data_IF_565299237504
#
_entry.id   IF_565299237504
#
_cell.length_a   1.000
_cell.length_b   1.000
_cell.length_c   1.000
_cell.angle_alpha   90.00
_cell.angle_beta   90.00
_cell.angle_gamma   90.00
#
_symmetry.space_group_name_H-M   'P 1'
#
loop_
_entity.id
_entity.type
_entity.pdbx_description
1 polymer ?
#
# COMPACT_ATOMS: atom_id res chain seq x y z
N UNK A 1 67.94 42.42 -8.47
CA UNK A 1 67.54 43.23 -7.43
C UNK A 1 67.24 44.55 -7.99
N UNK A 2 66.01 44.83 -9.05
CA UNK A 2 65.46 46.40 -9.19
C UNK A 2 65.45 47.25 -7.67
N UNK A 3 66.43 48.02 -7.60
CA UNK A 3 66.16 49.15 -6.61
C UNK A 3 65.52 50.19 -7.01
N UNK A 4 64.25 50.51 -6.38
CA UNK A 4 63.63 51.83 -6.22
C UNK A 4 63.96 52.65 -5.76
N UNK A 5 63.96 54.00 -6.45
CA UNK A 5 64.37 55.09 -5.64
C UNK A 5 63.69 55.40 -4.78
N UNK A 6 64.30 56.07 -3.77
CA UNK A 6 63.89 56.66 -2.11
C UNK A 6 62.22 57.40 -2.23
N UNK A 7 62.25 57.88 -3.23
CA UNK A 7 60.99 58.65 -3.52
C UNK A 7 59.57 57.53 -3.94
N UNK A 8 59.75 57.00 -4.48
CA UNK A 8 58.89 55.67 -5.00
C UNK A 8 58.53 55.02 -3.56
N UNK A 9 59.60 54.30 -2.47
CA UNK A 9 59.34 54.16 -1.29
C UNK A 9 58.49 54.95 -0.11
N UNK A 10 59.14 56.34 0.10
CA UNK A 10 58.18 57.59 0.42
C UNK A 10 56.84 57.37 -0.18
N UNK A 11 56.82 57.45 -1.30
CA UNK A 11 55.32 57.90 -1.85
C UNK A 11 54.32 56.79 -1.94
N UNK A 12 54.61 55.88 -2.13
CA UNK A 12 53.90 53.92 -1.12
C UNK A 12 53.66 54.15 0.09
N UNK A 13 54.71 55.07 0.96
CA UNK A 13 54.22 54.55 2.21
C UNK A 13 53.29 56.06 2.89
N UNK A 14 53.59 57.22 1.80
CA UNK A 14 52.63 58.38 2.15
C UNK A 14 51.21 58.16 1.62
N UNK A 15 51.32 57.55 0.35
CA UNK A 15 49.65 56.85 -0.03
C UNK A 15 49.28 54.90 -0.30
N UNK A 16 48.87 54.81 1.19
CA UNK A 16 48.94 53.50 1.41
C UNK A 16 47.15 53.32 0.19
N UNK A 17 47.67 52.78 -0.47
CA UNK A 17 46.42 52.26 -1.56
C UNK A 17 45.56 51.43 -0.69
N UNK A 18 44.52 51.52 -0.11
CA UNK A 18 43.65 50.45 0.87
C UNK A 18 43.36 49.14 -0.35
N UNK A 19 43.70 47.79 -0.35
CA UNK A 19 43.84 46.72 -0.99
C UNK A 19 42.60 46.22 -0.12
N UNK A 20 42.45 46.14 1.50
CA UNK A 20 42.05 45.13 1.89
C UNK A 20 40.14 45.67 2.07
N UNK A 21 40.12 46.85 1.99
CA UNK A 21 38.39 47.62 1.92
C UNK A 21 37.95 46.46 0.84
N UNK A 22 38.20 47.05 -0.51
CA UNK A 22 37.99 46.48 -1.61
C UNK A 22 37.55 44.99 -1.55
N UNK A 23 38.42 44.20 -1.45
CA UNK A 23 38.91 43.33 -0.95
C UNK A 23 38.10 42.28 -0.13
N UNK A 24 37.87 43.03 0.87
CA UNK A 24 36.54 42.41 1.82
C UNK A 24 35.12 42.36 0.89
N UNK A 25 35.44 44.19 0.27
CA UNK A 25 33.89 44.39 -0.35
C UNK A 25 33.46 43.20 -1.29
N UNK A 26 34.66 43.37 -2.44
CA UNK A 26 34.81 41.91 -3.29
C UNK A 26 34.34 40.36 -2.46
N UNK A 27 35.09 40.29 -1.23
CA UNK A 27 34.88 38.77 -1.02
C UNK A 27 33.73 38.47 -0.41
N UNK A 28 32.71 39.77 0.30
CA UNK A 28 31.34 40.08 1.42
C UNK A 28 30.58 39.61 -0.17
N UNK A 29 30.74 40.39 -1.33
CA UNK A 29 29.62 40.43 -2.74
C UNK A 29 29.68 38.79 -3.33
N UNK A 30 31.09 38.23 -3.35
CA UNK A 30 31.18 37.11 -3.89
C UNK A 30 30.30 35.92 -3.38
N UNK A 31 30.71 36.06 -1.93
CA UNK A 31 30.38 35.04 -0.39
C UNK A 31 28.75 35.18 -0.70
N UNK A 32 28.14 36.32 -0.89
CA UNK A 32 26.27 36.42 -0.79
C UNK A 32 26.19 36.08 -1.95
N UNK A 33 26.83 36.43 -3.49
CA UNK A 33 26.44 35.80 -4.53
C UNK A 33 26.04 33.82 -4.24
N UNK A 34 27.09 33.67 -4.03
CA UNK A 34 27.01 32.33 -4.11
C UNK A 34 26.41 31.62 -3.22
N UNK A 35 26.25 31.57 -1.82
CA UNK A 35 25.00 31.74 -1.01
C UNK A 35 23.66 31.74 -1.68
N UNK A 36 23.17 32.91 -2.28
CA UNK A 36 22.00 33.22 -2.46
C UNK A 36 21.85 31.94 -4.11
N UNK A 37 22.99 31.73 -4.86
CA UNK A 37 22.86 31.07 -5.95
C UNK A 37 22.66 29.45 -5.44
N UNK A 38 23.16 28.86 -4.20
CA UNK A 38 22.94 27.90 -3.64
C UNK A 38 21.33 27.37 -3.53
N UNK A 39 20.97 29.12 -2.58
CA UNK A 39 19.58 28.90 -2.07
C UNK A 39 18.60 28.49 -3.05
N UNK A 40 19.35 29.39 -5.00
CA UNK A 40 17.92 29.50 -5.56
C UNK A 40 18.48 27.95 -6.94
N UNK A 41 19.73 27.39 -6.25
CA UNK A 41 19.68 26.30 -7.71
C UNK A 41 19.42 25.14 -6.44
N UNK A 42 19.60 25.56 -5.07
CA UNK A 42 19.25 23.73 -4.33
C UNK A 42 17.48 23.58 -3.84
N UNK A 43 16.87 25.03 -4.18
CA UNK A 43 15.02 25.33 -3.97
C UNK A 43 14.93 24.99 -2.66
N UNK A 44 13.61 25.09 -2.48
CA UNK A 44 12.77 24.54 -1.43
C UNK A 44 12.92 23.19 -1.25
N UNK A 45 13.73 22.14 -0.13
CA UNK A 45 14.27 20.48 -0.13
C UNK A 45 12.73 19.69 0.70
N UNK A 46 12.10 21.26 0.88
CA UNK A 46 10.87 20.69 1.78
C UNK A 46 9.61 21.28 1.16
N UNK A 47 9.77 21.33 -0.35
CA UNK A 47 8.71 21.92 -1.07
C UNK A 47 7.49 20.65 -1.06
N UNK A 48 6.06 21.15 -0.47
CA UNK A 48 5.06 20.18 -0.39
C UNK A 48 4.10 20.52 -2.16
N UNK A 49 3.54 19.36 -1.96
CA UNK A 49 1.96 19.18 -2.97
C UNK A 49 1.01 18.95 -1.97
N UNK A 50 -0.01 19.61 -2.25
CA UNK A 50 -1.34 19.62 -1.46
C UNK A 50 -2.30 19.47 -2.29
N UNK A 51 -3.40 18.08 -1.82
CA UNK A 51 -4.08 18.20 -2.21
C UNK A 51 -5.55 18.43 -1.44
N UNK A 52 -6.33 19.24 -1.45
CA UNK A 52 -7.37 19.78 -0.67
C UNK A 52 -8.78 18.71 -0.97
N UNK A 53 -8.78 18.30 0.02
CA UNK A 53 -10.03 17.64 0.17
C UNK A 53 -11.65 17.76 1.13
N UNK A 54 -11.48 19.18 1.34
CA UNK A 54 -12.64 19.49 1.47
C UNK A 54 -12.75 20.95 1.29
N UNK A 55 -13.75 22.03 2.09
CA UNK A 55 -14.08 23.10 1.87
C UNK A 55 -12.44 23.98 2.36
N UNK A 56 -12.64 24.96 1.80
CA UNK A 56 -11.41 26.24 2.04
C UNK A 56 -11.57 26.43 3.95
N UNK A 57 -10.34 26.26 4.40
CA UNK A 57 -10.48 27.46 5.91
C UNK A 57 -10.58 25.70 6.99
N UNK A 58 -10.83 24.87 6.58
CA UNK A 58 -10.78 23.49 7.88
C UNK A 58 -9.71 22.77 7.50
N UNK A 59 -8.77 22.77 7.39
CA UNK A 59 -7.05 22.11 7.17
C UNK A 59 -7.52 20.52 6.76
N UNK A 60 -8.36 20.34 5.37
CA UNK A 60 -8.31 19.36 4.87
C UNK A 60 -7.85 19.29 3.78
N UNK A 61 -6.42 19.04 4.28
CA UNK A 61 -5.34 19.02 2.96
C UNK A 61 -4.72 17.52 3.27
N UNK A 62 -4.26 16.82 1.90
CA UNK A 62 -3.27 15.63 2.09
C UNK A 62 -2.44 16.07 1.17
N UNK A 63 -0.93 16.56 2.28
CA UNK A 63 0.24 17.50 1.50
C UNK A 63 1.55 16.34 2.10
N UNK A 64 2.20 16.24 0.73
CA UNK A 64 3.20 15.37 0.50
C UNK A 64 4.25 16.56 -0.18
N UNK A 65 5.96 16.04 0.22
CA UNK A 65 6.81 16.25 -0.08
C UNK A 65 7.36 16.09 -1.47
N UNK A 66 7.30 17.00 -2.51
CA UNK A 66 7.35 16.46 -3.84
C UNK A 66 9.10 15.92 -4.42
N UNK A 67 10.19 15.62 -3.40
CA UNK A 67 11.02 14.74 -3.83
C UNK A 67 10.46 13.66 -3.39
N UNK A 68 9.79 13.15 -2.62
CA UNK A 68 9.10 11.96 -1.99
C UNK A 68 8.47 11.45 -3.43
N UNK A 69 8.38 11.97 -4.49
CA UNK A 69 7.44 11.45 -5.52
C UNK A 69 5.81 10.83 -5.17
N UNK A 70 5.02 11.36 -4.57
CA UNK A 70 3.80 10.58 -4.26
C UNK A 70 2.79 10.22 -5.05
N UNK A 71 3.02 9.98 -6.23
CA UNK A 71 2.40 8.60 -7.26
C UNK A 71 3.43 7.63 -7.31
N UNK A 72 4.74 7.80 -7.22
CA UNK A 72 6.00 6.90 -7.28
C UNK A 72 5.52 5.31 -6.82
N UNK A 73 4.83 4.57 -7.53
CA UNK A 73 5.06 2.65 -7.29
C UNK A 73 6.12 1.95 -7.58
N UNK A 74 6.83 1.45 -6.72
CA UNK A 74 7.98 0.52 -7.33
C UNK A 74 7.64 -0.66 -8.22
N UNK A 75 6.19 -0.98 -7.81
CA UNK A 75 6.23 -2.09 -8.07
C UNK A 75 5.44 -2.17 -9.40
N UNK A 76 5.16 -0.86 -10.10
CA UNK A 76 4.38 -0.47 -11.12
C UNK A 76 5.45 -0.77 -12.44
N UNK A 77 6.61 -0.35 -11.74
CA UNK A 77 7.64 -0.48 -12.98
C UNK A 77 8.01 -1.84 -13.07
N UNK A 78 7.80 -2.86 -12.30
CA UNK A 78 8.17 -3.98 -12.03
C UNK A 78 7.01 -5.14 -12.68
N UNK A 79 6.39 -4.37 -12.80
CA UNK A 79 5.18 -5.17 -13.81
C UNK A 79 5.22 -5.99 -15.25
N UNK A 80 4.87 -7.17 -15.73
CA UNK A 80 5.21 -7.32 -16.20
C UNK A 80 3.82 -8.12 -17.16
N UNK A 81 3.91 -7.55 -18.52
CA UNK A 81 2.30 -7.96 -18.90
C UNK A 81 2.79 -9.28 -20.01
N UNK A 82 1.86 -10.01 -20.12
CA UNK A 82 1.71 -11.13 -20.79
C UNK A 82 1.08 -11.21 -21.89
N UNK A 83 1.59 -11.41 -23.15
CA UNK A 83 0.49 -11.17 -24.33
C UNK A 83 -0.30 -12.70 -24.43
N UNK A 84 -1.43 -12.53 -24.45
CA UNK A 84 -1.87 -14.13 -25.30
C UNK A 84 -1.31 -14.70 -26.46
N UNK A 85 -1.66 -15.67 -26.50
CA UNK A 85 -1.55 -16.82 -27.36
C UNK A 85 -2.81 -16.71 -28.13
N UNK A 86 -2.96 -16.30 -29.32
CA UNK A 86 -3.94 -16.42 -30.66
C UNK A 86 -4.00 -18.13 -30.68
N UNK A 87 -5.64 -18.33 -30.46
CA UNK A 87 -6.01 -19.95 -30.72
C UNK A 87 -6.14 -19.84 -31.80
N UNK A 88 -5.20 -21.28 -32.07
CA UNK A 88 -5.68 -21.56 -33.38
C UNK A 88 -6.56 -22.41 -33.68
N UNK A 89 -7.79 -22.88 -34.74
CA UNK A 89 -8.56 -23.55 -35.36
C UNK A 89 -8.23 -24.58 -35.29
N UNK A 90 -8.72 -25.36 -33.96
CA UNK A 90 -8.82 -27.25 -33.66
C UNK A 90 -7.58 -27.54 -32.88
N UNK A 91 -6.69 -26.50 -32.01
CA UNK A 91 -5.91 -27.00 -31.05
C UNK A 91 -7.11 -27.40 -30.02
N UNK A 92 -6.61 -28.48 -28.53
CA UNK A 92 -7.35 -28.90 -27.52
C UNK A 92 -7.10 -27.66 -26.81
N UNK A 93 -8.52 -27.86 -26.25
CA UNK A 93 -8.79 -26.86 -24.78
C UNK A 93 -7.70 -27.46 -23.85
N UNK A 94 -7.66 -26.97 -22.66
CA UNK A 94 -6.81 -27.42 -21.46
C UNK A 94 -6.91 -28.77 -20.72
N UNK A 95 -8.54 -29.02 -20.28
CA UNK A 95 -8.94 -29.89 -20.20
C UNK A 95 -8.44 -31.09 -21.17
N UNK A 96 -8.88 -31.18 -22.44
CA UNK A 96 -8.02 -32.21 -23.38
C UNK A 96 -7.13 -32.18 -23.58
N UNK A 97 -6.54 -31.46 -23.10
CA UNK A 97 -5.03 -31.40 -22.90
C UNK A 97 -4.55 -32.19 -21.62
N UNK A 98 -5.08 -32.05 -20.70
CA UNK A 98 -4.25 -32.27 -19.17
C UNK A 98 -5.57 -33.23 -18.38
N UNK A 99 -6.67 -33.30 -19.36
CA UNK A 99 -7.54 -33.92 -18.39
C UNK A 99 -8.60 -33.41 -16.79
N UNK A 100 -8.82 -34.70 -16.35
CA UNK A 100 -9.67 -33.99 -15.43
C UNK A 100 -8.89 -33.55 -13.91
N UNK A 101 -7.57 -33.79 -13.85
CA UNK A 101 -6.73 -32.48 -13.02
C UNK A 101 -6.62 -31.44 -12.67
N UNK A 102 -7.16 -30.40 -14.29
CA UNK A 102 -7.26 -28.82 -14.39
C UNK A 102 -8.41 -28.58 -13.28
N UNK A 103 -7.72 -27.76 -12.36
CA UNK A 103 -8.14 -26.83 -11.20
C UNK A 103 -9.25 -25.43 -12.16
N UNK A 104 -8.64 -24.92 -13.04
CA UNK A 104 -9.38 -23.64 -13.75
C UNK A 104 -9.33 -23.64 -15.12
N UNK A 105 -10.01 -22.79 -15.52
CA UNK A 105 -9.89 -22.45 -17.41
C UNK A 105 -10.02 -23.33 -17.99
N UNK A 106 -10.35 -25.00 -17.79
CA UNK A 106 -10.31 -25.93 -18.48
C UNK A 106 -11.07 -25.41 -20.07
N UNK A 107 -11.62 -24.88 -20.28
CA UNK A 107 -12.15 -24.70 -21.89
C UNK A 107 -11.23 -23.44 -22.65
N UNK A 108 -10.23 -22.93 -22.01
CA UNK A 108 -9.22 -22.03 -22.37
C UNK A 108 -8.01 -23.40 -23.63
N UNK A 109 -7.96 -22.37 -24.59
CA UNK A 109 -7.05 -22.93 -25.42
C UNK A 109 -5.71 -23.34 -24.49
N UNK A 110 -4.92 -25.10 -25.15
CA UNK A 110 -3.80 -24.94 -24.30
C UNK A 110 -2.63 -24.57 -24.49
N UNK A 111 -2.11 -23.62 -25.47
CA UNK A 111 -1.21 -22.62 -25.84
C UNK A 111 -1.52 -21.30 -24.64
N UNK A 112 -2.51 -20.80 -24.44
CA UNK A 112 -3.53 -19.50 -23.64
C UNK A 112 -3.13 -19.85 -22.14
N UNK A 113 -3.84 -21.62 -21.69
CA UNK A 113 -3.62 -21.48 -20.64
C UNK A 113 -2.12 -22.19 -19.98
N UNK A 114 -1.30 -22.49 -20.82
CA UNK A 114 0.28 -22.71 -20.70
C UNK A 114 0.67 -21.38 -21.06
N UNK A 115 0.53 -19.81 -21.27
CA UNK A 115 0.84 -18.74 -21.31
C UNK A 115 0.50 -17.97 -19.68
N UNK A 116 -0.92 -18.29 -19.38
CA UNK A 116 -1.14 -18.09 -18.37
C UNK A 116 -0.64 -18.26 -16.75
N UNK A 117 -0.18 -20.00 -17.07
CA UNK A 117 0.63 -20.35 -15.93
C UNK A 117 1.96 -19.94 -16.06
N UNK A 118 2.57 -19.10 -16.98
CA UNK A 118 3.55 -18.59 -16.95
C UNK A 118 3.69 -17.01 -16.69
N UNK A 119 2.56 -16.48 -16.91
CA UNK A 119 2.48 -14.98 -16.09
C UNK A 119 1.87 -15.17 -14.93
N UNK A 120 1.12 -15.80 -14.47
CA UNK A 120 0.75 -15.96 -12.66
C UNK A 120 2.48 -16.85 -11.86
N UNK A 121 3.10 -17.35 -12.25
CA UNK A 121 4.49 -17.71 -12.33
C UNK A 121 5.14 -16.79 -11.89
N UNK A 122 4.96 -15.42 -12.95
CA UNK A 122 5.99 -14.47 -12.74
C UNK A 122 5.79 -13.46 -11.95
N UNK A 123 4.08 -13.79 -12.21
CA UNK A 123 3.41 -12.54 -10.78
C UNK A 123 3.33 -12.81 -9.34
N UNK A 124 3.27 -14.23 -9.22
CA UNK A 124 3.85 -15.11 -7.54
C UNK A 124 5.18 -15.10 -7.67
N UNK A 125 5.67 -15.34 -8.34
CA UNK A 125 7.27 -15.31 -7.63
C UNK A 125 7.81 -17.05 -7.58
N UNK A 126 6.90 -17.89 -8.06
CA UNK A 126 7.03 -19.06 -7.89
C UNK A 126 6.24 -19.53 -8.97
N UNK A 127 6.77 -21.20 -9.27
CA UNK A 127 6.45 -21.80 -10.48
C UNK A 127 4.77 -22.27 -10.06
N UNK A 128 3.73 -21.50 -10.81
CA UNK A 128 2.31 -21.87 -10.65
C UNK A 128 1.77 -23.09 -11.74
N UNK A 129 1.16 -23.65 -11.12
CA UNK A 129 0.57 -24.90 -12.02
C UNK A 129 -0.85 -25.46 -11.93
N UNK A 130 -2.22 -25.24 -12.81
CA UNK A 130 -2.72 -25.30 -12.79
C UNK A 130 -3.85 -26.38 -12.67
N UNK A 131 -2.65 -27.71 -13.15
CA UNK A 131 -3.50 -28.93 -13.21
C UNK A 131 -2.58 -30.04 -12.50
N UNK A 132 -2.37 -31.10 -12.15
CA UNK A 132 -1.56 -32.34 -11.36
C UNK A 132 -0.57 -32.33 -13.02
N UNK A 133 0.52 -31.88 -12.65
CA UNK A 133 1.37 -32.17 -13.53
C UNK A 133 2.48 -33.18 -12.84
N UNK A 134 2.42 -33.90 -12.00
CA UNK A 134 2.88 -34.95 -11.04
C UNK A 134 4.03 -34.56 -10.35
N UNK A 135 4.54 -32.92 -9.92
CA UNK A 135 5.31 -32.13 -9.60
C UNK A 135 5.04 -31.57 -7.93
N UNK A 136 3.97 -31.17 -8.60
CA UNK A 136 3.24 -30.52 -6.95
C UNK A 136 2.25 -31.33 -6.48
N UNK A 137 2.42 -31.31 -4.90
CA UNK A 137 1.11 -31.84 -4.12
C UNK A 137 -0.48 -31.51 -4.47
N UNK A 138 -1.30 -32.02 -3.75
CA UNK A 138 -2.31 -31.76 -3.80
C UNK A 138 -2.83 -30.49 -3.16
N UNK A 139 -2.23 -30.17 -2.17
CA UNK A 139 -2.35 -28.51 -1.04
C UNK A 139 -1.73 -27.76 -2.02
N UNK A 140 -0.65 -28.05 -3.01
CA UNK A 140 -0.51 -26.75 -3.46
C UNK A 140 -1.49 -26.00 -5.10
N UNK A 141 -1.73 -27.17 -5.31
CA UNK A 141 -2.73 -27.44 -6.22
C UNK A 141 -4.49 -26.44 -5.75
N UNK A 142 -4.37 -27.37 -4.41
CA UNK A 142 -5.97 -26.39 -4.07
C UNK A 142 -5.65 -25.26 -3.41
N UNK A 143 -4.35 -25.09 -2.74
CA UNK A 143 -4.19 -23.15 -2.59
C UNK A 143 -4.18 -22.49 -4.29
N UNK A 144 -3.90 -22.95 -5.13
CA UNK A 144 -3.86 -22.24 -6.73
C UNK A 144 -5.40 -22.36 -6.85
N UNK A 145 -5.89 -23.10 -6.96
CA UNK A 145 -7.73 -23.39 -7.34
C UNK A 145 -8.01 -21.86 -6.43
N UNK A 146 -7.75 -22.00 -5.09
CA UNK A 146 -8.11 -20.59 -4.08
C UNK A 146 -8.49 -19.46 -4.28
N UNK A 147 -6.58 -19.05 -4.45
CA UNK A 147 -6.68 -17.77 -5.47
C UNK A 147 -7.02 -17.54 -6.25
N UNK A 148 -7.42 -18.59 -7.42
CA UNK A 148 -7.99 -18.13 -8.64
C UNK A 148 -9.33 -17.75 -7.93
N UNK A 149 -10.37 -18.74 -7.76
CA UNK A 149 -11.58 -18.09 -6.99
C UNK A 149 -11.31 -16.48 -6.66
N UNK A 150 -10.21 -16.43 -5.38
CA UNK A 150 -10.07 -15.40 -4.56
C UNK A 150 -10.32 -14.05 -5.65
N UNK A 151 -9.89 -14.14 -6.85
CA UNK A 151 -9.31 -13.32 -7.77
C UNK A 151 -10.50 -13.33 -8.61
N UNK A 152 -10.93 -13.75 -9.11
CA UNK A 152 -11.82 -13.97 -10.10
C UNK A 152 -13.74 -13.46 -8.75
N UNK A 153 -13.82 -13.79 -7.18
CA UNK A 153 -15.13 -13.11 -6.88
C UNK A 153 -14.59 -12.11 -6.26
N UNK A 154 -13.30 -11.29 -6.25
CA UNK A 154 -12.98 -10.00 -6.10
C UNK A 154 -13.00 -9.11 -7.23
N UNK A 155 -12.98 -9.39 -8.49
CA UNK A 155 -13.30 -8.71 -10.09
C UNK A 155 -14.77 -8.43 -9.59
N UNK A 156 -15.66 -9.46 -9.79
CA UNK A 156 -16.92 -9.69 -9.65
C UNK A 156 -17.59 -9.28 -9.02
N UNK A 157 -17.64 -9.48 -7.40
CA UNK A 157 -18.46 -9.36 -6.84
C UNK A 157 -18.07 -8.29 -5.62
N UNK A 158 -17.34 -7.56 -6.02
CA UNK A 158 -15.90 -6.09 -4.93
C UNK A 158 -15.93 -5.29 -6.56
N UNK A 159 -16.81 -5.40 -7.80
CA UNK A 159 -16.77 -4.57 -8.48
C UNK A 159 -16.68 -3.04 -8.43
N UNK A 160 -17.21 -2.74 -7.22
CA UNK A 160 -18.05 -1.67 -7.18
C UNK A 160 -16.52 -0.91 -5.89
N UNK A 161 -16.05 -1.81 -5.47
CA UNK A 161 -14.39 -1.45 -5.04
C UNK A 161 -13.19 -1.30 -5.77
N UNK A 162 -13.15 -2.54 -6.65
CA UNK A 162 -11.70 -2.85 -7.44
C UNK A 162 -11.71 -2.19 -8.86
N UNK A 163 -12.99 -1.89 -8.97
CA UNK A 163 -13.06 -1.36 -10.64
C UNK A 163 -13.04 -2.41 -11.95
N UNK A 164 -13.20 -3.89 -11.18
CA UNK A 164 -12.70 -4.53 -12.58
C UNK A 164 -13.59 -4.41 -13.95
N UNK A 165 -15.00 -3.79 -13.58
CA UNK A 165 -16.16 -3.58 -14.65
C UNK A 165 -15.22 -2.15 -16.15
N UNK A 166 -14.43 -1.74 -14.92
CA UNK A 166 -13.70 -0.30 -15.49
C UNK A 166 -12.18 -0.62 -16.20
N UNK A 167 -11.79 -2.07 -16.21
CA UNK A 167 -10.23 -2.19 -16.48
C UNK A 167 -9.74 -1.64 -15.46
N UNK A 168 -9.35 -1.85 -14.27
CA UNK A 168 -8.76 -1.65 -12.94
C UNK A 168 -8.55 -3.31 -12.57
N UNK A 169 -9.71 -3.71 -11.83
CA UNK A 169 -9.57 -5.02 -11.12
C UNK A 169 -8.43 -5.28 -10.35
N UNK A 170 -7.97 -6.78 -9.89
CA UNK A 170 -7.36 -7.21 -9.46
C UNK A 170 -6.31 -8.46 -10.34
N UNK A 171 -5.45 -8.89 -9.92
CA UNK A 171 -4.44 -9.88 -10.61
C UNK A 171 -3.94 -10.15 -9.19
N UNK A 172 -3.12 -11.64 -9.90
CA UNK A 172 -1.90 -12.39 -8.79
C UNK A 172 -0.98 -11.08 -8.19
N UNK A 173 -0.21 -10.23 -9.44
CA UNK A 173 0.53 -9.71 -9.05
C UNK A 173 0.16 -8.43 -8.16
N UNK A 174 -1.22 -8.08 -8.15
CA UNK A 174 -1.88 -7.09 -7.33
C UNK A 174 -1.35 -6.92 -5.61
N UNK A 175 -1.37 -8.25 -5.09
CA UNK A 175 -1.35 -9.04 -4.10
C UNK A 175 0.51 -9.28 -3.79
N UNK A 176 0.48 -10.50 -4.88
CA UNK A 176 1.72 -10.93 -4.83
C UNK A 176 3.29 -10.27 -5.30
N UNK A 177 3.14 -9.39 -5.52
CA UNK A 177 4.50 -8.62 -5.96
C UNK A 177 5.70 -9.02 -6.35
N UNK A 178 5.42 -10.46 -7.04
CA UNK A 178 6.28 -11.32 -7.39
C UNK A 178 7.25 -11.97 -6.14
N UNK A 179 6.34 -12.34 -5.34
CA UNK A 179 7.02 -12.95 -3.86
C UNK A 179 5.85 -13.73 -3.22
N UNK A 180 6.03 -15.23 -3.25
CA UNK A 180 5.07 -16.65 -2.81
C UNK A 180 3.99 -15.93 -1.80
N UNK A 181 4.71 -15.47 -1.02
CA UNK A 181 3.88 -14.92 0.15
C UNK A 181 3.68 -13.05 -0.01
N UNK A 182 2.62 -12.65 0.16
CA UNK A 182 1.93 -11.24 -0.20
C UNK A 182 3.26 -10.63 0.69
N UNK A 183 4.13 -9.40 0.24
CA UNK A 183 4.71 -8.69 0.90
C UNK A 183 3.95 -8.34 2.17
N UNK A 184 2.74 -7.79 1.74
CA UNK A 184 1.72 -6.79 2.74
C UNK A 184 0.84 -8.09 3.11
N UNK A 185 0.42 -9.06 3.33
CA UNK A 185 0.06 -10.37 3.80
C UNK A 185 -0.02 -9.94 5.72
N UNK A 186 -0.61 -10.37 6.34
CA UNK A 186 -0.85 -10.40 7.85
C UNK A 186 -1.18 -11.57 8.72
N UNK A 187 -0.66 -11.67 9.78
CA UNK A 187 -0.76 -12.81 10.45
C UNK A 187 -1.31 -12.42 11.95
N UNK A 188 -2.07 -13.29 12.51
CA UNK A 188 -2.60 -12.80 13.99
C UNK A 188 -1.41 -12.63 14.94
N UNK A 189 -1.54 -11.54 15.40
CA UNK A 189 0.13 -10.96 15.99
C UNK A 189 0.04 -11.56 17.20
N UNK A 190 -0.92 -11.80 17.96
CA UNK A 190 -1.04 -12.32 19.53
C UNK A 190 -0.33 -11.59 20.70
N UNK A 191 0.05 -12.53 21.86
CA UNK A 191 0.26 -11.77 22.66
C UNK A 191 2.20 -10.39 22.70
N UNK A 192 1.86 -9.58 21.88
CA UNK A 192 3.33 -9.51 22.10
C UNK A 192 4.06 -8.51 23.11
N UNK A 193 3.41 -8.17 24.37
CA UNK A 193 4.03 -8.57 25.41
C UNK A 193 3.61 -9.60 26.05
N UNK A 194 4.41 -10.53 25.87
CA UNK A 194 4.64 -12.53 26.74
C UNK A 194 4.64 -12.00 28.08
N UNK A 195 5.09 -11.41 28.89
CA UNK A 195 4.96 -11.24 30.41
C UNK A 195 3.83 -10.57 30.75
N UNK A 196 2.72 -9.95 29.63
CA UNK A 196 1.26 -9.27 30.10
C UNK A 196 0.22 -10.17 29.78
N UNK A 197 -1.08 -9.51 30.19
CA UNK A 197 -2.56 -10.49 29.77
C UNK A 197 -3.80 -9.31 29.55
N UNK A 198 -4.45 -10.05 28.76
CA UNK A 198 -5.54 -8.72 28.49
C UNK A 198 -4.75 -7.91 27.57
N UNK A 199 -5.51 -6.33 27.68
CA UNK A 199 -5.44 -5.80 27.21
C UNK A 199 -3.44 -5.13 27.09
N UNK A 200 -2.70 -5.23 28.10
CA UNK A 200 -1.52 -5.06 27.94
C UNK A 200 -0.80 -5.95 27.52
N UNK A 201 -1.18 -6.83 26.76
CA UNK A 201 -0.46 -7.71 25.91
C UNK A 201 -0.45 -7.34 24.90
N UNK A 202 -1.28 -6.80 24.11
CA UNK A 202 -1.53 -6.12 22.44
C UNK A 202 -1.25 -4.93 21.79
N UNK A 203 -0.58 -4.16 22.99
CA UNK A 203 -0.03 -2.47 22.50
C UNK A 203 1.56 -2.27 23.45
N UNK A 204 1.62 -1.22 23.17
CA UNK A 204 2.96 -0.54 24.43
C UNK A 204 4.09 -1.05 23.53
N UNK A 205 4.18 -1.58 22.24
CA UNK A 205 5.73 -2.41 21.56
C UNK A 205 5.89 -1.92 20.32
N UNK A 206 6.61 -1.32 20.14
CA UNK A 206 6.90 -0.83 18.99
C UNK A 206 7.19 -2.30 18.07
N UNK A 207 7.09 -2.92 17.17
CA UNK A 207 7.57 -4.10 16.20
C UNK A 207 7.84 -3.35 14.72
N UNK A 208 9.48 -3.85 14.97
CA UNK A 208 10.37 -3.51 14.14
C UNK A 208 10.70 -4.51 12.92
N UNK A 209 10.49 -5.73 12.58
CA UNK A 209 10.17 -6.85 11.80
C UNK A 209 8.88 -6.34 10.80
N UNK A 210 9.01 -7.35 9.39
CA UNK A 210 7.67 -7.23 8.50
C UNK A 210 6.76 -8.05 8.58
N UNK A 211 6.58 -9.15 9.89
CA UNK A 211 5.86 -10.04 10.69
C UNK A 211 4.48 -8.99 11.34
N UNK A 212 5.07 -7.72 11.79
CA UNK A 212 4.80 -6.92 12.77
C UNK A 212 4.79 -5.71 12.84
N UNK A 213 4.51 -5.20 11.67
CA UNK A 213 4.28 -3.35 11.30
C UNK A 213 3.43 -3.22 11.42
N UNK A 214 2.15 -3.69 11.65
CA UNK A 214 0.80 -3.49 12.40
C UNK A 214 1.09 -2.78 13.37
N UNK A 215 2.02 -2.42 14.23
CA UNK A 215 2.34 -1.29 15.41
C UNK A 215 2.29 0.10 14.60
N UNK A 216 2.95 -0.03 13.09
CA UNK A 216 2.80 1.35 12.66
C UNK A 216 3.34 2.42 12.90
N UNK A 217 4.38 2.16 13.82
CA UNK A 217 5.30 2.83 14.82
C UNK A 217 4.56 3.98 15.69
N UNK A 218 3.55 3.15 16.32
CA UNK A 218 3.01 3.19 17.62
C UNK A 218 3.19 2.62 18.55
N UNK A 219 2.44 3.22 19.51
CA UNK A 219 2.21 2.21 21.10
C UNK A 219 0.65 1.45 21.14
N UNK A 220 -0.13 1.77 20.02
CA UNK A 220 -1.45 1.29 19.56
C UNK A 220 -1.92 -0.52 19.53
N UNK A 221 -2.81 -0.55 19.71
CA UNK A 221 -2.87 -1.96 19.64
C UNK A 221 -2.60 -2.86 18.41
N UNK A 222 -2.07 -4.08 18.08
CA UNK A 222 -1.68 -4.45 17.19
C UNK A 222 -2.74 -5.67 16.31
N UNK A 223 -3.23 -6.23 17.44
CA UNK A 223 -4.62 -7.16 17.34
C UNK A 223 -6.25 -6.55 16.56
N UNK A 224 -5.86 -4.98 16.06
CA UNK A 224 -6.75 -4.66 14.97
C UNK A 224 -7.36 -5.43 13.87
N UNK A 225 -5.96 -5.64 13.04
CA UNK A 225 -7.14 -7.02 11.71
C UNK A 225 -7.46 -7.93 12.28
N UNK A 226 -7.13 -8.49 13.30
CA UNK A 226 -7.78 -9.58 13.69
C UNK A 226 -9.24 -9.00 14.17
N UNK A 227 -9.37 -7.98 14.88
CA UNK A 227 -10.55 -7.93 15.66
C UNK A 227 -11.94 -7.28 14.48
N UNK A 228 -10.94 -6.28 13.65
CA UNK A 228 -12.30 -5.84 12.64
C UNK A 228 -12.09 -6.24 11.48
N UNK A 229 -11.31 -6.67 10.86
CA UNK A 229 -10.89 -7.39 9.07
C UNK A 229 -11.10 -9.07 9.13
N UNK A 230 -11.21 -9.71 10.43
CA UNK A 230 -11.19 -10.77 10.07
C UNK A 230 -12.40 -11.25 11.50
N UNK A 231 -12.71 -10.77 12.70
CA UNK A 231 -13.90 -11.16 13.09
C UNK A 231 -15.16 -10.33 12.82
N UNK A 232 -14.89 -9.24 12.26
CA UNK A 232 -15.96 -8.11 12.08
C UNK A 232 -16.50 -7.05 12.77
N UNK A 233 -15.78 -7.00 14.17
CA UNK A 233 -16.23 -6.51 15.14
C UNK A 233 -16.29 -5.03 14.65
N UNK A 234 -17.19 -4.26 15.54
CA UNK A 234 -17.75 -1.97 15.14
C UNK A 234 -16.81 -1.64 15.30
N UNK A 235 -16.25 -0.60 14.80
CA UNK A 235 -15.50 0.14 15.05
C UNK A 235 -15.61 1.41 15.31
N UNK A 236 -17.04 1.38 15.79
CA UNK A 236 -17.73 2.92 16.38
C UNK A 236 -17.96 2.67 17.52
N UNK A 237 -17.27 4.10 17.52
CA UNK A 237 -16.77 4.48 19.43
C UNK A 237 -17.25 5.61 20.10
N UNK A 238 -18.56 6.57 19.09
CA UNK A 238 -19.10 7.33 19.47
C UNK A 238 -20.33 7.78 19.65
N UNK A 239 -20.40 8.06 20.90
CA UNK A 239 -22.01 8.61 20.78
C UNK A 239 -22.38 9.52 20.46
N UNK A 240 -24.19 9.30 19.58
CA UNK A 240 -24.52 10.15 18.45
C UNK A 240 -25.27 11.66 19.52
N UNK A 241 -25.58 11.22 20.93
CA UNK A 241 -26.17 12.56 21.72
C UNK A 241 -25.13 12.90 22.53
N UNK A 242 -25.37 14.05 22.97
CA UNK A 242 -24.43 15.00 23.66
C UNK A 242 -24.37 14.59 25.09
N UNK A 243 -24.78 13.23 25.90
CA UNK A 243 -25.16 12.82 27.42
C UNK A 243 -25.65 11.48 26.35
N UNK A 244 -25.29 10.87 27.22
CA UNK A 244 -25.28 9.24 27.15
C UNK A 244 -24.41 8.30 28.97
N UNK A 245 -25.20 7.84 29.19
CA UNK A 245 -24.96 7.34 30.07
C UNK A 245 -23.86 5.78 29.90
N UNK A 246 -22.79 5.15 30.24
CA UNK A 246 -22.29 4.38 29.61
C UNK A 246 -22.94 2.97 30.19
N UNK A 247 -23.47 2.04 29.21
CA UNK A 247 -23.82 1.18 29.48
C UNK A 247 -22.56 -0.29 29.56
N UNK A 248 -22.73 -1.30 30.63
CA UNK A 248 -21.57 -2.72 30.78
C UNK A 248 -22.07 -2.90 28.69
N UNK A 249 -21.20 -2.96 28.31
CA UNK A 249 -20.54 -3.62 26.77
C UNK A 249 -20.44 -2.53 25.91
N UNK A 250 -21.24 -0.94 26.20
CA UNK A 250 -20.29 -0.20 25.79
C UNK A 250 -18.61 -0.03 25.21
N UNK A 251 -18.81 0.66 24.21
CA UNK A 251 -17.13 1.10 23.85
C UNK A 251 -16.80 1.35 24.81
N UNK A 252 -15.22 1.04 24.88
CA UNK A 252 -14.54 1.69 26.26
C UNK A 252 -13.18 2.54 25.24
N UNK A 253 -12.35 3.27 25.96
CA UNK A 253 -11.09 3.86 25.82
C UNK A 253 -10.50 2.69 24.79
N UNK A 254 -10.41 1.03 25.48
CA UNK A 254 -9.53 0.55 24.66
C UNK A 254 -9.82 0.76 22.76
N UNK A 255 -11.35 0.21 23.24
CA UNK A 255 -11.81 0.12 22.02
C UNK A 255 -11.43 1.27 20.75
N UNK A 256 -11.75 2.23 21.35
CA UNK A 256 -11.26 3.87 20.44
C UNK A 256 -9.93 3.74 20.40
N UNK A 257 -8.89 2.83 21.05
CA UNK A 257 -7.34 3.14 20.56
C UNK A 257 -7.29 2.14 19.41
N UNK A 258 -7.91 0.76 19.41
CA UNK A 258 -7.80 -0.48 18.85
C UNK A 258 -8.42 0.31 17.49
N UNK A 259 -9.76 1.21 17.30
CA UNK A 259 -10.13 1.62 16.23
C UNK A 259 -9.23 2.69 15.72
N UNK A 260 -8.59 3.48 16.41
CA UNK A 260 -7.34 4.11 16.22
C UNK A 260 -6.47 3.78 15.30
N UNK A 261 -5.92 2.38 16.03
CA UNK A 261 -4.77 1.65 14.92
C UNK A 261 -5.15 0.94 13.49
N UNK A 262 -6.38 0.75 13.40
CA UNK A 262 -6.78 0.45 12.26
C UNK A 262 -6.52 1.89 11.10
N UNK A 263 -7.48 2.68 11.62
CA UNK A 263 -7.67 4.15 10.90
C UNK A 263 -5.95 4.45 10.62
N UNK A 264 -4.46 4.26 11.13
CA UNK A 264 -3.81 4.74 11.39
C UNK A 264 -3.38 3.53 10.37
N UNK A 265 -3.39 2.46 10.38
CA UNK A 265 -2.90 1.40 9.13
C UNK A 265 -3.65 1.93 7.98
N UNK A 266 -5.21 2.22 7.66
CA UNK A 266 -5.95 2.64 6.36
C UNK A 266 -4.63 3.89 5.67
N UNK A 267 -4.59 4.55 6.74
CA UNK A 267 -3.68 6.22 6.54
C UNK A 267 -2.49 5.28 5.59
N UNK A 268 -1.81 4.66 6.78
CA UNK A 268 -0.35 4.70 5.85
C UNK A 268 -0.63 3.49 4.47
N UNK A 269 -1.32 2.79 4.50
CA UNK A 269 -1.49 1.37 3.29
C UNK A 269 -1.77 1.98 2.38
N UNK A 270 -2.95 3.32 1.67
CA UNK A 270 -3.33 4.47 0.98
C UNK A 270 -2.08 5.47 1.16
N UNK A 271 -1.27 5.52 1.95
CA UNK A 271 -0.22 6.52 2.15
C UNK A 271 -1.02 8.21 1.90
N UNK A 272 -1.79 8.53 2.91
CA UNK A 272 -3.11 9.67 3.05
C UNK A 272 -2.70 9.78 4.44
N UNK A 273 -3.85 10.82 4.86
CA UNK A 273 -3.58 11.01 6.19
C UNK A 273 -5.51 11.15 6.26
N UNK A 274 -6.13 11.66 7.84
CA UNK A 274 -7.33 11.20 8.08
C UNK A 274 -8.35 12.29 7.58
N UNK A 275 -7.62 13.13 7.08
CA UNK A 275 -8.71 13.99 6.46
C UNK A 275 -8.84 14.00 4.88
N UNK A 276 -8.30 12.74 4.09
CA UNK A 276 -8.42 11.87 3.10
C UNK A 276 -10.00 11.34 2.96
N UNK A 277 -10.72 10.51 4.07
CA UNK A 277 -11.91 10.56 4.57
C UNK A 277 -12.65 11.42 5.07
N UNK A 278 -11.92 12.08 6.47
CA UNK A 278 -12.93 12.57 7.54
C UNK A 278 -12.74 13.82 7.51
N UNK A 279 -13.89 14.95 8.17
CA UNK A 279 -13.88 16.34 8.41
C UNK A 279 -13.34 15.59 10.43
N UNK A 280 -12.32 15.82 11.03
CA UNK A 280 -11.70 15.58 11.92
C UNK A 280 -12.12 16.34 13.41
N UNK A 281 -12.96 17.23 13.39
CA UNK A 281 -13.92 17.52 13.80
C UNK A 281 -15.09 16.77 14.24
N UNK A 282 -15.82 15.64 13.35
CA UNK A 282 -16.64 14.94 13.62
C UNK A 282 -16.21 13.87 12.65
N UNK A 283 -15.50 13.20 13.13
CA UNK A 283 -15.12 11.31 12.48
C UNK A 283 -16.27 10.87 12.25
N UNK A 284 -17.63 10.52 12.91
CA UNK A 284 -18.25 9.91 12.94
C UNK A 284 -19.52 10.16 11.83
N UNK A 285 -19.93 11.83 11.33
CA UNK A 285 -20.86 12.11 10.67
C UNK A 285 -20.87 11.94 9.42
N UNK A 286 -21.69 11.14 8.89
CA UNK A 286 -21.52 11.28 7.15
C UNK A 286 -22.15 12.80 6.29
N UNK A 287 -22.30 13.34 6.60
CA UNK A 287 -22.49 14.86 6.12
C UNK A 287 -21.01 15.70 6.36
N UNK A 288 -20.12 15.05 6.65
CA UNK A 288 -18.46 15.97 6.95
C UNK A 288 -17.56 15.08 6.39
N UNK A 289 -17.68 13.80 5.96
CA UNK A 289 -16.81 13.23 5.27
C UNK A 289 -16.50 12.88 3.48
N UNK A 290 -15.83 12.93 3.02
CA UNK A 290 -15.43 12.67 1.43
C UNK A 290 -16.05 11.43 1.18
N UNK A 291 -16.48 10.84 -0.48
CA UNK A 291 -16.86 9.91 -0.66
C UNK A 291 -15.80 8.42 -0.36
N UNK A 292 -14.55 9.05 -0.04
CA UNK A 292 -13.09 7.91 -0.22
C UNK A 292 -14.09 6.95 1.48
N UNK A 293 -14.41 7.84 1.90
CA UNK A 293 -15.17 7.30 3.74
C UNK A 293 -15.98 5.88 3.46
N UNK A 294 -16.69 6.14 2.42
CA UNK A 294 -18.00 5.07 1.86
C UNK A 294 -17.20 3.95 1.06
N UNK A 295 -16.64 4.56 0.28
CA UNK A 295 -15.36 3.40 -0.66
C UNK A 295 -14.33 2.96 0.80
N UNK A 296 -14.26 3.29 1.79
CA UNK A 296 -12.88 2.42 2.67
C UNK A 296 -14.13 1.51 3.48
N UNK A 297 -15.42 2.23 3.93
CA UNK A 297 -16.12 0.88 4.60
C UNK A 297 -16.70 0.19 3.81
N UNK A 298 -16.84 0.04 2.52
CA UNK A 298 -17.32 -1.16 1.78
C UNK A 298 -15.75 -2.28 1.63
N UNK A 299 -14.51 -1.33 1.54
CA UNK A 299 -13.46 -1.84 1.56
C UNK A 299 -12.83 -3.33 3.16
N UNK A 300 -13.76 -2.51 4.11
CA UNK A 300 -13.60 -2.88 5.39
C UNK A 300 -14.42 -4.62 5.06
N UNK A 301 -15.89 -4.11 4.42
CA UNK A 301 -16.52 -5.09 4.54
C UNK A 301 -16.16 -6.60 3.52
N UNK A 302 -15.53 -6.64 2.73
CA UNK A 302 -14.91 -7.08 1.30
C UNK A 302 -13.64 -8.02 2.13
N UNK A 303 -12.78 -7.14 2.89
CA UNK A 303 -11.48 -7.89 3.92
C UNK A 303 -12.08 -8.59 4.75
N UNK A 304 -13.60 -8.45 5.49
CA UNK A 304 -14.03 -9.25 6.22
C UNK A 304 -14.56 -10.89 5.71
N UNK A 305 -14.98 -10.60 4.65
CA UNK A 305 -15.56 -11.61 3.74
C UNK A 305 -14.57 -12.47 3.25
N UNK A 306 -13.43 -11.62 2.38
CA UNK A 306 -12.73 -12.54 1.92
C UNK A 306 -11.72 -13.29 2.80
N UNK A 307 -11.54 -12.59 3.62
CA UNK A 307 -10.81 -13.50 4.72
C UNK A 307 -10.99 -14.51 5.50
N UNK A 308 -12.23 -14.26 5.82
CA UNK A 308 -13.28 -15.48 6.07
C UNK A 308 -13.20 -16.76 5.12
N UNK A 309 -13.37 -16.48 3.73
CA UNK A 309 -14.20 -17.19 3.00
C UNK A 309 -12.79 -18.13 2.65
N UNK A 310 -12.24 -16.96 1.87
CA UNK A 310 -10.55 -17.55 1.24
C UNK A 310 -9.68 -17.55 1.94
N UNK A 311 -9.33 -17.23 2.90
CA UNK A 311 -7.50 -16.97 3.91
C UNK A 311 -7.69 -17.74 4.75
N UNK A 312 -8.37 -17.56 6.01
CA UNK A 312 -8.27 -18.38 7.25
C UNK A 312 -8.25 -19.53 7.47
N UNK A 313 -9.60 -20.02 6.57
CA UNK A 313 -9.71 -21.76 6.48
C UNK A 313 -8.87 -21.91 5.93
N UNK A 314 -7.94 -21.99 4.81
CA UNK A 314 -6.65 -22.58 5.04
C UNK A 314 -5.50 -22.79 5.30
N UNK A 315 -5.89 -22.33 6.79
CA UNK A 315 -4.82 -22.37 8.02
C UNK A 315 -4.65 -24.30 7.90
N UNK A 316 -6.15 -24.55 7.75
CA UNK A 316 -6.21 -26.35 8.62
C UNK A 316 -5.24 -27.10 7.40
N UNK A 317 -5.58 -26.79 5.73
CA UNK A 317 -5.35 -27.75 4.93
C UNK A 317 -3.58 -26.84 4.70
N UNK A 318 -3.23 -25.66 5.34
CA UNK A 318 -1.44 -25.30 5.38
C UNK A 318 -0.78 -26.17 6.41
N UNK A 319 -1.36 -26.56 7.27
CA UNK A 319 -0.91 -27.40 8.84
C UNK A 319 -0.57 -26.35 9.82
N UNK A 320 -0.62 -24.65 9.32
CA UNK A 320 -0.21 -23.54 9.76
C UNK A 320 -0.81 -22.42 9.55
N UNK A 321 -0.86 -21.00 10.37
CA UNK A 321 -1.26 -20.26 9.92
C UNK A 321 -1.30 -19.54 8.74
N UNK A 322 -2.43 -19.64 7.90
CA UNK A 322 -2.60 -18.77 6.37
C UNK A 322 -2.63 -17.23 6.32
N UNK A 323 -1.53 -16.64 5.23
CA UNK A 323 -1.37 -15.02 5.20
C UNK A 323 -3.02 -14.69 4.92
N UNK A 324 -3.29 -13.77 5.39
CA UNK A 324 -4.54 -13.07 5.18
C UNK A 324 -4.37 -11.50 4.36
N UNK A 325 -5.33 -10.99 4.16
CA UNK A 325 -5.41 -9.89 3.45
C UNK A 325 -6.27 -8.84 4.09
N UNK A 326 -4.84 -7.79 4.07
CA UNK A 326 -5.41 -6.08 4.31
C UNK A 326 -5.75 -5.08 3.07
N UNK A 327 -5.65 -3.87 3.80
CA UNK A 327 -5.58 -3.07 2.72
C UNK A 327 -4.16 -2.51 2.20
N UNK A 328 -2.91 -2.83 2.89
CA UNK A 328 -1.84 -2.90 2.72
C UNK A 328 -1.25 -3.91 1.59
N UNK A 329 -1.97 -5.00 1.70
CA UNK A 329 -1.46 -6.38 0.79
C UNK A 329 -1.72 -5.83 -0.57
N UNK A 330 -2.67 -5.07 -1.28
CA UNK A 330 -3.11 -4.41 -2.16
C UNK A 330 -2.48 -3.06 -2.66
N UNK A 331 -2.99 -1.92 -1.36
CA UNK A 331 -2.12 -0.94 -2.05
C UNK A 331 -0.79 -0.26 -1.80
N UNK A 332 -0.17 -0.95 -1.39
CA UNK A 332 1.46 -0.96 -0.71
C UNK A 332 1.78 0.60 -0.40
N UNK A 333 1.23 1.71 -0.15
CA UNK A 333 1.43 2.71 -0.02
C UNK A 333 0.86 3.70 -1.51
N UNK A 334 0.26 3.33 -1.62
CA UNK A 334 -0.76 4.39 -2.97
C UNK A 334 -2.55 3.67 -2.99
N UNK A 335 -2.95 4.77 -3.21
CA UNK A 335 -4.57 5.12 -3.41
C UNK A 335 -5.05 4.00 -3.74
N UNK A 336 -4.53 3.65 -5.07
CA UNK A 336 -4.70 2.27 -6.27
C UNK A 336 -3.88 1.91 -6.32
N UNK A 337 -3.67 0.65 -6.33
CA UNK A 337 -2.58 -0.27 -6.87
C UNK A 337 -2.44 -0.41 -7.95
N UNK A 338 -0.59 -0.16 -8.20
CA UNK A 338 0.10 -0.11 -9.50
C UNK A 338 -0.29 1.23 -9.93
N UNK A 339 -0.59 2.26 -9.47
CA UNK A 339 -1.37 3.43 -9.49
C UNK A 339 -2.40 3.25 -10.65
N UNK A 340 -3.55 2.21 -10.45
CA UNK A 340 -4.73 1.60 -11.42
C UNK A 340 -4.16 1.56 -12.55
N UNK A 341 -3.30 0.56 -12.89
CA UNK A 341 -2.94 -0.10 -14.13
C UNK A 341 -4.12 -1.22 -14.26
N UNK A 342 -4.38 -1.81 -15.14
CA UNK A 342 -5.95 -2.36 -15.90
C UNK A 342 -5.12 -4.08 -15.73
N UNK A 343 -5.04 -4.93 -14.75
CA UNK A 343 -4.86 -5.67 -13.99
C UNK A 343 -5.86 -7.05 -14.70
N UNK A 344 -6.77 -6.34 -15.03
CA UNK A 344 -7.81 -7.64 -15.98
C UNK A 344 -7.88 -7.68 -17.79
N UNK A 345 -7.56 -6.88 -18.17
CA UNK A 345 -7.29 -6.57 -20.26
C UNK A 345 -6.71 -8.01 -20.06
N UNK A 346 -5.48 -8.07 -19.88
CA UNK A 346 -4.70 -8.91 -20.46
C UNK A 346 -5.34 -10.47 -20.38
N UNK A 347 -5.96 -10.83 -19.15
CA UNK A 347 -6.81 -12.06 -18.72
C UNK A 347 -8.15 -11.98 -18.21
N UNK A 348 -9.13 -11.52 -18.79
CA UNK A 348 -10.18 -11.38 -18.46
C UNK A 348 -11.09 -12.15 -17.79
N UNK A 349 -9.94 -13.81 -17.85
CA UNK A 349 -10.80 -15.06 -17.05
C UNK A 349 -10.15 -15.24 -15.44
N UNK A 350 -9.43 -14.03 -15.56
CA UNK A 350 -9.69 -13.93 -13.99
C UNK A 350 -10.61 -12.75 -13.46
N UNK A 351 -11.21 -12.01 -13.92
CA UNK A 351 -12.17 -10.89 -13.90
C UNK A 351 -13.26 -11.74 -13.70
N UNK A 352 -13.98 -12.53 -14.26
CA UNK A 352 -14.70 -13.96 -13.41
C UNK A 352 -14.83 -14.74 -13.88
N UNK A 353 -15.50 -16.15 -13.24
CA UNK A 353 -15.85 -17.10 -13.78
C UNK A 353 -16.13 -16.99 -15.79
N UNK A 354 -15.84 -18.16 -16.30
CA UNK A 354 -16.41 -17.74 -17.80
C UNK A 354 -17.80 -18.46 -17.31
N UNK A 355 -18.59 -18.02 -18.14
CA UNK A 355 -20.14 -18.13 -18.62
C UNK A 355 -20.23 -19.58 -19.13
#
# INVERSE_FOLDING_TARGET
MLRFPKWFYKWSEDNPTDLKGPGILAGTVASAVAIATIIVVYDNPNRTVDQQTGPRGIGMDVTKFVRDNPQYDPYEETYVAFERVEAEEGTPTAAEAYGDSVVAFGDMDQASFDRLQEAMSAWVGTKVVLYDDGEVDETTLAITENCVEATQYLNDDWDTHNLASAGIGVNCYTCHRGEPTPPGAWFKAGAVNSAAAGWAAVQNRLMVDNTYTASNFTSLPVDYNEVFLLEGASIKVHDLESRVDQQPGDPVWQDAERTFALMNHQSNALNVNCVYCHNTRAFYDPTQVTPQWSITTLAQTMLIDVNQTFYEPRSEVLGREAGKVNCMTCHMGVVRPLNGTDMVAEWPELAAPAE
#
